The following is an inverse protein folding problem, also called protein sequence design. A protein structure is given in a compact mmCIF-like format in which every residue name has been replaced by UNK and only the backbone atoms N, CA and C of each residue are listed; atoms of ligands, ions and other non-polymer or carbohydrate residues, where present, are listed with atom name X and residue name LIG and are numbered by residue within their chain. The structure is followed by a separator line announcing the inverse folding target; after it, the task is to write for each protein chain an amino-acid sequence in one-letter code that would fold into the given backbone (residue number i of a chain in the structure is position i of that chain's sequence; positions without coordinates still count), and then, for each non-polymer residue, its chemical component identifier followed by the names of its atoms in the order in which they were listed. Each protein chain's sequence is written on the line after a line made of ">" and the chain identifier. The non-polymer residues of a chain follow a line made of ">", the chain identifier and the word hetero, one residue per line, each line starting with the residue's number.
data_IF_175866346844
#
_entry.id   IF_175866346844
#
_cell.length_a   1.000
_cell.length_b   1.000
_cell.length_c   1.000
_cell.angle_alpha   90.00
_cell.angle_beta   90.00
_cell.angle_gamma   90.00
#
_symmetry.space_group_name_H-M   'P 1'
#
loop_
_entity.id
_entity.type
_entity.pdbx_description
1 polymer ?
#
# COMPACT_ATOMS: atom_id res chain seq x y z
N UNK A 1 18.82 3.94 23.57
CA UNK A 1 19.20 2.44 22.53
C UNK A 1 17.73 3.16 22.12
N UNK A 2 17.78 3.13 20.76
CA UNK A 2 15.86 3.13 20.23
C UNK A 2 15.87 1.72 19.91
N UNK A 3 14.43 1.29 20.70
CA UNK A 3 13.81 -0.12 20.71
C UNK A 3 13.50 -0.35 19.31
N UNK A 4 13.41 -1.17 19.23
CA UNK A 4 12.85 -1.95 17.88
C UNK A 4 11.81 -2.20 17.68
N UNK A 5 11.31 -1.52 15.80
CA UNK A 5 10.56 -1.66 15.12
C UNK A 5 9.16 -1.94 15.65
N UNK A 6 8.19 -0.85 15.60
CA UNK A 6 6.52 -1.30 15.55
C UNK A 6 6.43 -1.92 13.85
N UNK A 7 6.33 -3.20 13.90
CA UNK A 7 5.42 -4.24 13.17
C UNK A 7 5.95 -4.34 11.73
N UNK A 8 5.40 -5.46 10.82
CA UNK A 8 6.42 -5.83 9.71
C UNK A 8 5.59 -4.89 8.57
N UNK A 9 5.22 -3.98 8.46
CA UNK A 9 4.69 -2.99 7.54
C UNK A 9 5.96 -2.87 6.73
N UNK A 10 5.94 -2.97 5.32
CA UNK A 10 6.72 -1.77 4.60
C UNK A 10 5.89 -1.01 3.47
N UNK A 11 6.21 -0.32 3.14
CA UNK A 11 5.98 0.85 2.25
C UNK A 11 7.03 0.59 1.07
N UNK A 12 6.24 0.53 -0.50
CA UNK A 12 6.70 0.31 -1.45
C UNK A 12 6.64 1.54 -2.07
N UNK A 13 8.31 2.22 -2.42
CA UNK A 13 7.81 3.70 -3.27
C UNK A 13 8.53 2.98 -4.89
N UNK A 14 8.18 3.76 -5.75
CA UNK A 14 8.68 3.72 -6.93
C UNK A 14 9.74 5.01 -7.50
N UNK A 15 10.82 4.94 -8.31
CA UNK A 15 10.94 5.87 -8.48
C UNK A 15 10.94 6.79 -10.12
N UNK A 16 10.33 7.26 -10.38
CA UNK A 16 9.85 7.50 -11.71
C UNK A 16 11.43 8.57 -12.65
N UNK A 17 11.37 7.34 -13.81
CA UNK A 17 12.17 7.93 -14.75
C UNK A 17 12.17 9.11 -15.74
N UNK A 18 12.50 10.41 -15.16
CA UNK A 18 12.24 11.36 -15.98
C UNK A 18 13.76 12.29 -16.57
N UNK A 19 14.67 12.16 -16.61
CA UNK A 19 15.69 12.62 -17.51
C UNK A 19 16.05 13.78 -16.38
N UNK A 20 15.52 14.31 -15.52
CA UNK A 20 16.08 15.49 -14.52
C UNK A 20 15.17 15.33 -13.35
N UNK A 21 14.59 14.57 -12.77
CA UNK A 21 13.51 14.54 -12.10
C UNK A 21 13.78 13.17 -11.21
N UNK A 22 14.73 12.90 -10.09
CA UNK A 22 14.58 11.83 -9.17
C UNK A 22 13.32 11.67 -8.46
N UNK A 23 11.90 11.65 -8.63
CA UNK A 23 11.03 11.71 -7.93
C UNK A 23 10.51 10.38 -7.59
N UNK A 24 10.16 10.25 -6.01
CA UNK A 24 9.96 9.24 -5.38
C UNK A 24 8.36 8.95 -4.96
N UNK A 25 7.63 8.21 -5.32
CA UNK A 25 5.92 8.04 -5.24
C UNK A 25 5.71 6.29 -5.01
N UNK A 26 4.48 6.66 -4.17
CA UNK A 26 3.28 5.43 -4.60
C UNK A 26 3.07 4.71 -5.88
N UNK A 27 2.82 3.76 -6.52
CA UNK A 27 2.55 3.60 -7.80
C UNK A 27 1.49 3.40 -8.46
N UNK A 28 1.30 4.54 -9.72
CA UNK A 28 -0.11 4.91 -10.24
C UNK A 28 -0.27 5.48 -11.63
N UNK A 29 -1.24 4.85 -12.20
CA UNK A 29 -1.78 5.46 -13.80
C UNK A 29 -3.13 5.75 -13.18
N UNK A 30 -3.86 6.14 -14.80
CA UNK A 30 -4.92 5.96 -14.94
C UNK A 30 -5.71 4.99 -15.40
N UNK A 31 -7.30 5.43 -14.37
CA UNK A 31 -8.29 3.85 -14.87
C UNK A 31 -8.17 4.50 -16.14
N UNK A 32 -8.68 2.94 -16.57
CA UNK A 32 -8.75 2.46 -18.08
C UNK A 32 -10.08 2.74 -18.38
N UNK A 33 -10.82 3.39 -19.26
CA UNK A 33 -12.25 2.67 -20.31
C UNK A 33 -13.02 1.78 -19.70
N UNK A 34 -13.87 1.78 -18.94
CA UNK A 34 -14.79 0.32 -18.31
C UNK A 34 -13.94 -0.66 -17.13
N UNK A 35 -12.71 0.02 -16.38
CA UNK A 35 -12.04 -0.45 -15.71
C UNK A 35 -12.68 0.13 -14.20
N UNK A 36 -12.65 -0.43 -13.00
CA UNK A 36 -13.13 0.34 -11.80
C UNK A 36 -11.64 0.58 -10.91
N UNK A 37 -11.82 1.69 -10.29
CA UNK A 37 -11.03 2.47 -9.11
C UNK A 37 -9.86 1.34 -8.64
N UNK A 38 -10.21 -0.02 -8.30
CA UNK A 38 -9.19 -1.28 -7.53
C UNK A 38 -8.70 -1.84 -8.33
N UNK A 39 -9.64 -2.34 -9.73
CA UNK A 39 -9.12 -3.02 -10.50
C UNK A 39 -7.69 -2.20 -11.65
N UNK A 40 -8.08 -0.95 -11.71
CA UNK A 40 -6.85 0.23 -12.10
C UNK A 40 -5.77 0.29 -11.60
N UNK A 41 -5.77 0.08 -9.94
CA UNK A 41 -5.19 0.23 -9.01
C UNK A 41 -4.09 -0.93 -9.01
N UNK A 42 -4.79 -2.09 -8.96
CA UNK A 42 -3.88 -3.50 -9.17
C UNK A 42 -3.32 -3.55 -10.45
N UNK A 43 -4.00 -3.22 -11.93
CA UNK A 43 -3.34 -3.17 -12.96
C UNK A 43 -2.00 -2.37 -13.04
N UNK A 44 -2.06 -1.07 -12.27
CA UNK A 44 -0.51 -0.14 -12.25
C UNK A 44 0.18 -0.47 -11.60
N UNK A 45 -0.11 -1.28 -10.43
CA UNK A 45 1.28 -1.95 -9.52
C UNK A 45 1.71 -3.12 -10.25
N UNK A 46 1.13 -3.57 -10.92
CA UNK A 46 1.72 -4.60 -11.97
C UNK A 46 2.08 -4.27 -12.82
N UNK A 47 1.96 -3.37 -13.80
CA UNK A 47 3.02 -2.74 -15.22
C UNK A 47 4.13 -2.26 -14.59
N UNK A 48 3.60 -1.45 -13.34
CA UNK A 48 5.11 -0.33 -12.88
C UNK A 48 6.36 -1.18 -12.09
N UNK A 49 5.66 -2.10 -11.38
CA UNK A 49 6.01 -2.81 -10.34
C UNK A 49 6.86 -3.76 -11.06
N UNK A 50 5.63 -5.04 -11.91
CA UNK A 50 6.24 -6.80 -11.66
C UNK A 50 5.70 -7.11 -10.66
N UNK A 51 4.98 -6.96 -9.58
CA UNK A 51 4.18 -7.43 -8.50
C UNK A 51 2.76 -7.62 -8.66
N UNK A 52 2.00 -8.82 -8.32
CA UNK A 52 0.61 -8.68 -7.97
C UNK A 52 0.29 -9.05 -6.94
N UNK A 53 -0.97 -7.94 -6.40
CA UNK A 53 -1.66 -7.49 -5.11
C UNK A 53 -2.62 -8.59 -5.03
N UNK A 54 -3.23 -9.14 -3.77
CA UNK A 54 -4.18 -9.12 -2.65
C UNK A 54 -4.82 -8.03 -2.00
N UNK A 55 -5.97 -7.36 -2.43
CA UNK A 55 -6.23 -5.76 -2.20
C UNK A 55 -6.52 -5.66 -0.13
N UNK A 56 -6.60 -4.91 0.36
CA UNK A 56 -6.61 -4.88 1.69
C UNK A 56 -7.65 -3.43 2.08
N UNK A 57 -7.55 -3.04 3.01
CA UNK A 57 -8.52 -1.91 3.03
C UNK A 57 -8.34 -0.64 1.90
N UNK A 58 -9.38 0.28 2.01
CA UNK A 58 -9.27 1.35 0.93
C UNK A 58 -8.76 2.67 1.99
N UNK A 59 -7.65 3.38 1.51
CA UNK A 59 -7.41 4.44 1.83
C UNK A 59 -8.21 6.09 1.49
N UNK A 60 -7.73 6.95 2.49
CA UNK A 60 -8.26 8.26 2.20
C UNK A 60 -8.22 8.53 0.52
N UNK A 61 -9.21 8.88 -0.30
CA UNK A 61 -8.75 9.76 -1.39
C UNK A 61 -8.04 11.60 -1.63
N UNK A 62 -6.81 11.08 -2.00
CA UNK A 62 -6.28 12.47 -2.25
C UNK A 62 -7.00 13.42 -3.56
N UNK A 63 -6.61 14.83 -3.26
CA UNK A 63 -7.47 15.82 -4.50
C UNK A 63 -6.25 16.65 -4.22
N UNK A 64 -5.85 16.86 -5.71
CA UNK A 64 -4.75 18.25 -5.94
C UNK A 64 -4.80 18.83 -7.31
N UNK A 65 -3.89 19.27 -7.59
CA UNK A 65 -4.08 20.18 -8.99
C UNK A 65 -2.85 19.89 -9.48
N UNK A 66 -2.68 19.44 -10.79
CA UNK A 66 -1.16 19.29 -11.69
C UNK A 66 -1.86 20.28 -13.05
N UNK A 67 -0.63 20.93 -13.66
CA UNK A 67 -0.65 21.95 -14.57
C UNK A 67 -2.70 22.28 -14.56
N UNK A 68 -2.70 22.56 -14.12
CA UNK A 68 -4.47 23.47 -13.77
C UNK A 68 -5.33 22.77 -13.69
N UNK A 69 -5.20 20.96 -13.52
CA UNK A 69 -5.99 20.67 -13.91
C UNK A 69 -6.17 19.36 -12.70
N UNK A 70 -7.08 19.21 -11.93
CA UNK A 70 -7.87 18.53 -10.78
C UNK A 70 -7.92 17.10 -10.74
N UNK A 71 -6.90 16.29 -10.42
CA UNK A 71 -6.09 14.98 -10.04
C UNK A 71 -7.10 14.78 -8.64
N UNK A 72 -8.17 13.86 -8.87
CA UNK A 72 -8.27 12.88 -7.69
C UNK A 72 -7.10 11.83 -7.82
N UNK A 73 -7.10 10.90 -6.39
CA UNK A 73 -6.63 9.68 -6.78
C UNK A 73 -7.42 8.64 -5.36
N UNK A 74 -7.61 7.82 -5.50
CA UNK A 74 -8.31 6.40 -5.04
C UNK A 74 -7.05 5.88 -4.42
N UNK A 75 -6.32 5.67 -2.63
CA UNK A 75 -5.99 4.61 -2.90
C UNK A 75 -6.07 3.31 -1.66
N UNK A 76 -5.42 2.04 -1.74
CA UNK A 76 -5.63 0.86 -1.03
C UNK A 76 -4.22 0.52 -0.73
N UNK A 77 -4.95 -0.60 0.60
CA UNK A 77 -3.61 -1.17 0.70
C UNK A 77 -3.31 -2.47 0.10
N UNK A 78 -2.20 -2.82 -0.51
CA UNK A 78 -2.46 -4.46 -0.96
C UNK A 78 -1.68 -5.14 -0.85
N UNK A 79 -1.49 -6.59 -0.54
CA UNK A 79 -0.19 -7.18 -0.10
C UNK A 79 0.07 -7.30 -1.52
N UNK A 80 1.70 -7.73 -1.81
CA UNK A 80 2.32 -8.56 -2.43
C UNK A 80 1.83 -9.89 -2.21
N UNK A 81 1.39 -10.61 -2.97
CA UNK A 81 0.96 -12.11 -3.43
C UNK A 81 2.23 -13.05 -4.49
N UNK A 82 2.61 -12.09 -5.43
CA UNK A 82 3.67 -12.59 -6.55
C UNK A 82 4.73 -11.15 -7.33
N UNK A 83 5.41 -12.39 -7.88
CA UNK A 83 6.07 -11.39 -8.46
C UNK A 83 7.17 -10.84 -8.75
N UNK A 84 8.52 -10.40 -9.45
CA UNK A 84 9.17 -9.40 -8.99
C UNK A 84 9.59 -8.07 -10.34
N UNK A 85 10.48 -7.68 -9.58
CA UNK A 85 10.63 -6.18 -10.54
C UNK A 85 11.73 -6.00 -11.73
N UNK A 86 11.00 -5.84 -12.24
CA UNK A 86 12.18 -5.44 -13.52
C UNK A 86 12.03 -4.22 -13.73
N UNK A 87 13.35 -3.18 -14.48
CA UNK A 87 13.18 -1.97 -14.54
C UNK A 87 12.90 -1.99 -15.80
N UNK A 88 11.88 -0.75 -15.98
CA UNK A 88 10.94 -0.35 -17.26
C UNK A 88 11.36 1.36 -17.96
N UNK A 89 10.79 1.72 -18.80
CA UNK A 89 10.57 2.89 -19.18
C UNK A 89 9.94 4.15 -18.27
N UNK A 90 8.98 3.52 -17.34
CA UNK A 90 8.95 4.83 -16.22
C UNK A 90 9.40 4.66 -15.25
N UNK A 91 9.58 3.12 -14.67
CA UNK A 91 10.14 3.17 -13.41
C UNK A 91 11.54 2.33 -13.24
N UNK A 92 12.41 2.55 -12.92
CA UNK A 92 14.19 2.08 -12.58
C UNK A 92 14.25 1.65 -11.83
N UNK A 93 13.66 2.32 -10.61
CA UNK A 93 14.02 1.66 -9.03
C UNK A 93 13.01 1.31 -8.14
N UNK A 94 12.63 0.19 -7.32
CA UNK A 94 11.97 -0.06 -6.12
C UNK A 94 12.19 -0.21 -4.70
N UNK A 95 11.86 0.45 -3.79
CA UNK A 95 12.20 0.83 -2.45
C UNK A 95 11.13 -0.27 -1.86
N UNK A 96 11.52 -0.88 -0.62
CA UNK A 96 10.81 -1.38 0.36
C UNK A 96 11.46 -0.93 1.63
N UNK A 97 10.57 0.00 2.37
CA UNK A 97 11.40 0.98 3.27
C UNK A 97 10.31 0.36 4.86
N UNK A 98 10.58 0.83 5.91
CA UNK A 98 9.61 1.06 6.75
C UNK A 98 9.30 2.21 6.66
N UNK A 99 8.08 2.44 7.43
CA UNK A 99 7.07 3.55 7.04
C UNK A 99 7.34 5.04 7.65
N UNK A 100 8.39 4.82 8.49
CA UNK A 100 8.90 6.03 8.43
C UNK A 100 10.15 6.46 8.00
N UNK A 101 10.93 5.59 7.70
CA UNK A 101 11.78 6.04 6.00
C UNK A 101 11.16 5.98 4.79
N UNK A 102 10.16 5.29 4.54
CA UNK A 102 9.36 5.77 3.74
C UNK A 102 9.08 7.27 2.91
N UNK A 103 8.35 7.93 4.50
CA UNK A 103 7.93 9.50 4.40
C UNK A 103 9.29 10.39 4.12
N UNK A 104 10.14 9.96 4.79
CA UNK A 104 11.29 10.62 4.76
C UNK A 104 11.82 10.89 2.82
N UNK A 105 11.89 9.64 2.25
CA UNK A 105 11.94 9.35 0.80
C UNK A 105 11.30 9.49 -0.11
N UNK A 106 9.85 9.99 0.13
CA UNK A 106 8.78 10.15 -0.60
C UNK A 106 8.90 12.12 -0.75
N UNK A 107 9.00 12.41 -2.20
CA UNK A 107 9.22 13.70 -2.64
C UNK A 107 7.87 14.16 -2.37
N UNK A 108 7.02 13.71 -2.63
CA UNK A 108 6.11 14.87 -2.50
C UNK A 108 5.03 14.99 -0.76
N UNK A 109 4.81 15.97 -0.53
CA UNK A 109 4.39 15.99 1.01
C UNK A 109 3.33 15.00 1.10
N UNK A 110 1.88 15.43 0.09
CA UNK A 110 1.12 14.78 0.26
C UNK A 110 1.17 12.88 0.30
N UNK A 111 2.04 12.32 -0.48
CA UNK A 111 2.24 11.02 -0.34
C UNK A 111 2.75 10.56 0.54
N UNK A 112 3.24 12.01 1.65
CA UNK A 112 4.15 11.10 2.68
C UNK A 112 2.73 10.93 3.84
N UNK A 113 1.76 11.86 3.87
CA UNK A 113 0.59 11.63 4.77
C UNK A 113 -0.30 10.50 4.40
N UNK A 114 -0.07 9.83 3.37
CA UNK A 114 -0.93 8.93 2.70
C UNK A 114 -0.17 7.94 3.88
N UNK A 115 1.08 7.67 4.26
CA UNK A 115 1.95 6.65 5.32
C UNK A 115 1.21 6.48 6.03
N UNK A 116 0.75 7.76 6.82
CA UNK A 116 -0.40 7.76 7.73
C UNK A 116 -1.22 7.45 7.98
N UNK A 117 -2.03 7.51 6.63
CA UNK A 117 -3.24 7.08 6.52
C UNK A 117 -3.36 5.23 6.32
N UNK A 118 -2.72 4.94 5.97
CA UNK A 118 -2.22 3.66 5.31
C UNK A 118 -1.76 2.78 6.92
N UNK A 119 -1.30 3.15 7.59
CA UNK A 119 -1.03 2.28 9.01
C UNK A 119 -1.78 3.05 9.98
N UNK A 120 -3.10 4.09 9.79
CA UNK A 120 -4.13 4.22 10.31
C UNK A 120 -5.12 2.66 9.94
N UNK A 121 -5.47 2.78 8.83
CA UNK A 121 -6.13 1.80 8.28
C UNK A 121 -6.13 0.60 8.81
N UNK A 122 -4.24 -0.32 8.30
CA UNK A 122 -4.26 -1.44 8.69
C UNK A 122 -4.42 -1.55 10.65
N UNK A 123 -4.12 -0.56 11.73
CA UNK A 123 -4.30 -0.44 12.78
C UNK A 123 -5.88 -0.77 12.99
N UNK A 124 -6.80 -0.09 12.30
CA UNK A 124 -8.27 -0.62 11.99
C UNK A 124 -8.69 -1.86 11.90
N UNK A 125 -8.13 -2.47 10.61
CA UNK A 125 -8.39 -3.55 10.30
C UNK A 125 -7.94 -4.46 11.18
N UNK A 126 -7.04 -4.76 11.93
CA UNK A 126 -6.70 -5.92 12.66
C UNK A 126 -7.40 -5.32 13.90
N UNK A 127 -7.67 -4.97 14.17
CA UNK A 127 -8.28 -4.40 15.54
C UNK A 127 -9.95 -4.89 15.51
N UNK A 128 -10.59 -4.62 13.93
CA UNK A 128 -11.44 -5.47 13.85
C UNK A 128 -11.78 -7.31 13.46
N UNK A 129 -10.76 -7.45 12.82
CA UNK A 129 -10.23 -8.56 12.89
C UNK A 129 -10.07 -9.30 14.42
N UNK A 130 -9.54 -8.93 15.33
CA UNK A 130 -9.23 -9.44 16.86
C UNK A 130 -10.55 -9.41 17.72
N UNK A 131 -11.81 -8.43 17.16
CA UNK A 131 -13.29 -8.65 17.70
C UNK A 131 -13.65 -9.43 16.97
N UNK A 132 -13.53 -9.60 16.23
CA UNK A 132 -14.58 -11.22 15.52
C UNK A 132 -13.97 -12.50 16.14
N UNK A 133 -12.94 -12.55 16.21
CA UNK A 133 -12.19 -13.97 17.03
C UNK A 133 -12.62 -14.07 18.43
N UNK A 134 -13.33 -13.67 19.11
CA UNK A 134 -13.57 -13.70 20.29
C UNK A 134 -14.48 -15.03 20.36
N UNK A 135 -13.70 -16.02 21.03
CA UNK A 135 -13.98 -17.84 20.43
C UNK A 135 -15.49 -17.70 21.73
N UNK A 136 -16.60 -18.29 21.54
CA UNK A 136 -17.44 -18.79 22.55
C UNK A 136 -16.58 -19.90 23.12
N UNK A 137 -16.11 -19.53 24.47
CA UNK A 137 -16.14 -20.79 24.92
C UNK A 137 -16.39 -21.70 25.37
N UNK A 138 -16.05 -23.38 24.72
CA UNK A 138 -16.04 -24.10 26.00
C UNK A 138 -15.50 -24.70 26.28
N UNK A 139 -15.68 -24.63 27.96
CA UNK A 139 -14.86 -25.36 29.00
C UNK A 139 -13.68 -26.29 28.69
N UNK A 140 -12.28 -25.52 29.13
CA UNK A 140 -11.21 -26.54 28.73
C UNK A 140 -10.77 -27.45 30.08
N UNK A 141 -10.16 -28.44 29.63
CA UNK A 141 -9.54 -29.62 31.15
C UNK A 141 -7.93 -29.15 30.65
N UNK A 142 -7.35 -29.55 31.32
CA UNK A 142 -5.82 -29.11 31.33
C UNK A 142 -4.87 -29.79 31.23
N UNK A 143 -3.60 -29.10 30.69
CA UNK A 143 -2.57 -29.79 30.55
C UNK A 143 -1.43 -30.65 29.61
N UNK A 144 -1.32 -30.22 28.68
CA UNK A 144 0.71 -31.12 28.47
C UNK A 144 1.39 -30.51 27.53
N UNK A 145 2.48 -29.91 27.70
CA UNK A 145 3.25 -29.18 27.54
C UNK A 145 4.14 -30.23 26.11
N UNK A 146 4.83 -29.48 25.14
CA UNK A 146 5.54 -30.45 23.99
C UNK A 146 5.88 -29.00 22.91
N UNK A 147 7.50 -29.08 22.66
CA UNK A 147 7.62 -28.07 21.53
C UNK A 147 7.16 -28.01 20.09
N UNK A 148 6.64 -27.49 19.95
CA UNK A 148 6.62 -27.01 18.07
C UNK A 148 7.59 -25.66 17.62
N UNK A 149 8.61 -26.26 16.93
CA UNK A 149 9.69 -25.34 16.05
C UNK A 149 8.99 -25.56 15.05
N UNK A 150 8.65 -24.55 14.61
CA UNK A 150 8.34 -24.22 13.26
C UNK A 150 9.09 -23.01 12.62
N UNK A 151 9.58 -22.97 11.29
CA UNK A 151 10.04 -21.21 11.12
C UNK A 151 9.02 -20.81 10.69
N UNK A 152 8.78 -19.57 11.50
CA UNK A 152 8.18 -18.33 10.41
C UNK A 152 8.86 -18.08 9.40
N UNK A 153 7.82 -18.71 8.27
CA UNK A 153 8.42 -18.22 7.02
C UNK A 153 8.05 -16.45 7.11
N UNK A 154 9.12 -15.71 6.23
CA UNK A 154 9.10 -14.68 6.11
C UNK A 154 7.78 -14.06 6.30
N UNK A 155 7.33 -12.89 6.91
CA UNK A 155 5.75 -12.42 6.69
C UNK A 155 6.61 -11.28 5.94
N UNK A 156 5.73 -10.98 4.68
CA UNK A 156 6.14 -10.00 3.35
C UNK A 156 5.03 -9.14 3.17
N UNK A 157 4.46 -7.97 4.23
CA UNK A 157 3.29 -7.65 3.89
C UNK A 157 3.94 -6.22 3.66
N UNK A 158 3.63 -5.51 2.29
CA UNK A 158 3.86 -4.20 1.97
C UNK A 158 2.73 -3.34 0.66
N UNK A 159 2.38 -2.40 0.82
CA UNK A 159 1.25 -2.17 0.56
C UNK A 159 1.22 -0.57 0.24
N UNK A 160 0.63 -0.03 -1.28
CA UNK A 160 0.09 0.79 -1.52
C UNK A 160 -0.44 0.93 -3.52
N UNK A 161 -1.95 0.73 -3.71
CA UNK A 161 -2.16 0.98 -5.03
C UNK A 161 -3.25 2.11 -5.68
N UNK A 162 -3.34 2.70 -6.77
CA UNK A 162 -4.21 3.84 -7.05
C UNK A 162 -5.20 4.27 -8.18
N UNK A 163 -6.25 4.78 -8.13
CA UNK A 163 -6.90 5.25 -9.29
C UNK A 163 -7.05 6.62 -9.47
N UNK A 164 -7.15 7.61 -10.49
CA UNK A 164 -7.50 8.69 -10.36
C UNK A 164 -9.75 8.79 -11.23
N UNK A 165 -9.97 9.94 -10.40
CA UNK A 165 -11.41 10.01 -11.37
C UNK A 165 -11.36 11.30 -11.74
N UNK A 166 -11.87 10.96 -13.31
CA UNK A 166 -12.04 12.69 -13.85
C UNK A 166 -13.67 13.06 -13.18
N UNK A 167 -13.26 14.63 -12.69
CA UNK A 167 -14.78 15.29 -12.76
C UNK A 167 -14.78 15.98 -13.47
N UNK A 168 -15.74 15.86 -14.27
CA UNK A 168 -16.02 17.02 -15.72
C UNK A 168 -16.41 18.12 -14.89
N UNK A 169 -16.71 19.28 -15.26
CA UNK A 169 -17.40 20.60 -15.12
C UNK A 169 -18.68 20.57 -14.65
N UNK A 170 -18.85 21.02 -13.37
CA UNK A 170 -20.62 20.89 -12.72
C UNK A 170 -20.69 22.40 -13.66
N UNK A 171 -21.99 21.71 -14.45
CA UNK A 171 -22.95 22.82 -15.45
C UNK A 171 -23.81 23.43 -14.44
N UNK A 172 -23.40 24.95 -13.73
CA UNK A 172 -24.96 25.49 -13.50
C UNK A 172 -25.48 25.43 -14.67
#
# INVERSE_FOLDING_TARGET
>A
MPTCSNGPFRARLHRWKNGCHDDWSHPKGKVKPDEDALTGALREVEEETGHRCAPGPRLPTVHYVVNGRSKQVSYWAAEVTDGHFTPNDEVDRILWLDPAAARDRLTQPRDRELVDEFLTALRHAQGANARTLTPRSPRAPPHRSGPCSGPAGPVRASRNCISPHRTGPVRR
#
